data_IF_758804909004
#
_entry.id   IF_758804909004
#
_cell.length_a   1.000
_cell.length_b   1.000
_cell.length_c   1.000
_cell.angle_alpha   90.00
_cell.angle_beta   90.00
_cell.angle_gamma   90.00
#
_symmetry.space_group_name_H-M   'P 1'
#
loop_
_entity.id
_entity.type
_entity.pdbx_description
1 polymer ?
#
# COMPACT_ATOMS: atom_id res chain seq x y z
N UNK A 1 -26.80 15.14 -22.23
CA UNK A 1 -27.43 14.32 -23.42
C UNK A 1 -26.89 13.86 -24.14
N UNK A 2 -25.57 14.67 -25.17
CA UNK A 2 -24.97 14.62 -26.10
C UNK A 2 -24.04 13.64 -26.27
N UNK A 3 -23.24 13.68 -25.05
CA UNK A 3 -22.29 12.95 -24.71
C UNK A 3 -22.61 11.31 -24.88
N UNK A 4 -23.50 10.86 -24.29
CA UNK A 4 -24.00 9.49 -24.05
C UNK A 4 -24.27 8.74 -25.28
N UNK A 5 -25.26 9.82 -26.14
CA UNK A 5 -25.72 9.19 -27.40
C UNK A 5 -24.14 8.99 -28.33
N UNK A 6 -23.37 10.07 -28.39
CA UNK A 6 -21.91 9.07 -28.70
C UNK A 6 -21.65 8.24 -28.55
N UNK A 7 -20.96 7.80 -26.79
CA UNK A 7 -21.03 6.32 -26.39
C UNK A 7 -21.30 5.49 -26.25
N UNK A 8 -22.96 5.61 -26.91
CA UNK A 8 -23.66 4.40 -27.32
C UNK A 8 -23.87 4.16 -28.17
N UNK A 9 -23.55 4.93 -29.30
CA UNK A 9 -23.10 4.54 -30.67
C UNK A 9 -21.26 4.01 -31.03
N UNK A 10 -20.80 4.12 -30.04
CA UNK A 10 -19.83 4.10 -30.41
C UNK A 10 -19.29 2.89 -29.79
N UNK A 11 -20.03 2.29 -28.70
CA UNK A 11 -20.09 0.69 -27.82
C UNK A 11 -21.21 -0.30 -28.12
N UNK A 12 -21.86 0.55 -28.55
CA UNK A 12 -23.26 -0.08 -28.91
C UNK A 12 -23.24 -1.24 -30.41
N UNK A 13 -22.77 -0.70 -31.56
CA UNK A 13 -22.01 -1.50 -32.35
C UNK A 13 -21.20 -3.01 -31.96
N UNK A 14 -19.84 -2.67 -31.61
CA UNK A 14 -18.98 -4.02 -31.17
C UNK A 14 -19.74 -4.65 -30.23
N UNK A 15 -20.44 -4.05 -29.61
CA UNK A 15 -21.60 -5.06 -28.46
C UNK A 15 -22.42 -6.06 -29.43
N UNK A 16 -23.12 -5.42 -30.45
CA UNK A 16 -24.35 -6.06 -30.89
C UNK A 16 -23.62 -6.99 -32.14
N UNK A 17 -22.29 -6.58 -32.90
CA UNK A 17 -21.93 -7.44 -32.88
C UNK A 17 -20.75 -8.86 -32.97
N UNK A 18 -20.48 -8.58 -31.42
CA UNK A 18 -20.01 -9.80 -30.72
C UNK A 18 -21.45 -10.82 -30.00
N UNK A 19 -22.58 -9.75 -29.88
CA UNK A 19 -23.89 -10.26 -29.73
C UNK A 19 -24.41 -11.56 -30.47
N UNK A 20 -24.62 -10.86 -31.71
CA UNK A 20 -24.95 -11.57 -33.24
C UNK A 20 -24.51 -13.24 -33.48
N UNK A 21 -22.72 -12.82 -33.06
CA UNK A 21 -21.79 -13.63 -33.50
C UNK A 21 -22.27 -14.61 -32.99
N UNK A 22 -22.88 -14.84 -31.81
CA UNK A 22 -22.79 -15.80 -30.65
C UNK A 22 -24.41 -16.14 -30.67
N UNK A 23 -25.19 -15.79 -30.63
CA UNK A 23 -26.75 -15.72 -30.64
C UNK A 23 -27.42 -16.81 -31.37
N UNK A 24 -27.23 -17.13 -32.40
CA UNK A 24 -28.08 -17.67 -33.55
C UNK A 24 -27.71 -18.84 -33.38
N UNK A 25 -26.32 -19.71 -32.59
CA UNK A 25 -25.98 -21.25 -32.87
C UNK A 25 -27.13 -21.89 -32.07
N UNK A 26 -27.41 -22.81 -33.12
CA UNK A 26 -28.73 -23.90 -33.32
C UNK A 26 -28.19 -25.48 -32.34
N UNK A 27 -26.91 -25.68 -32.33
CA UNK A 27 -26.24 -26.96 -31.88
C UNK A 27 -25.46 -26.83 -30.93
N UNK A 28 -25.61 -27.53 -29.51
CA UNK A 28 -25.41 -27.58 -28.26
C UNK A 28 -23.44 -27.93 -28.58
N UNK A 29 -23.46 -28.74 -29.14
CA UNK A 29 -22.04 -29.36 -29.35
C UNK A 29 -21.17 -28.19 -30.33
N UNK A 30 -21.64 -27.26 -30.87
CA UNK A 30 -21.08 -26.00 -31.55
C UNK A 30 -20.58 -25.03 -30.80
N UNK A 31 -21.38 -24.65 -29.40
CA UNK A 31 -21.48 -23.89 -28.90
C UNK A 31 -20.09 -23.63 -28.13
N UNK A 32 -19.88 -25.00 -27.15
CA UNK A 32 -18.23 -25.12 -26.58
C UNK A 32 -17.31 -25.09 -27.10
N UNK A 33 -16.75 -25.48 -28.50
CA UNK A 33 -15.80 -25.50 -29.25
C UNK A 33 -15.39 -23.78 -29.74
N UNK A 34 -16.37 -23.19 -30.32
CA UNK A 34 -16.98 -21.82 -30.39
C UNK A 34 -16.90 -20.78 -29.38
N UNK A 35 -17.25 -20.79 -28.37
CA UNK A 35 -17.20 -20.34 -27.00
C UNK A 35 -15.30 -20.34 -26.88
N UNK A 36 -15.01 -21.51 -27.01
CA UNK A 36 -13.15 -21.55 -26.64
C UNK A 36 -12.96 -20.38 -27.62
N UNK A 37 -12.74 -20.97 -28.74
CA UNK A 37 -12.43 -19.60 -29.35
C UNK A 37 -12.42 -18.60 -29.53
N UNK A 38 -13.85 -17.86 -29.29
CA UNK A 38 -14.37 -16.85 -28.88
C UNK A 38 -13.26 -16.43 -27.54
N UNK A 39 -13.16 -17.04 -26.69
CA UNK A 39 -12.42 -16.12 -25.48
C UNK A 39 -10.51 -16.55 -26.07
N UNK A 40 -10.33 -17.49 -26.27
CA UNK A 40 -8.91 -17.24 -27.17
C UNK A 40 -8.78 -16.08 -27.90
N UNK A 41 -9.52 -15.67 -28.68
CA UNK A 41 -9.09 -14.91 -29.45
C UNK A 41 -9.57 -13.09 -28.63
N UNK A 42 -10.46 -13.47 -27.42
CA UNK A 42 -10.40 -12.21 -26.85
C UNK A 42 -9.37 -12.11 -26.08
N UNK A 43 -8.67 -13.57 -25.18
CA UNK A 43 -7.52 -13.00 -24.99
C UNK A 43 -6.02 -12.79 -25.18
N UNK A 44 -6.23 -12.97 -26.99
CA UNK A 44 -4.92 -12.49 -27.33
C UNK A 44 -5.07 -11.16 -27.72
N UNK A 45 -6.96 -10.11 -28.44
CA UNK A 45 -6.66 -9.19 -28.77
C UNK A 45 -6.86 -8.44 -27.82
N UNK A 46 -7.28 -8.83 -25.96
CA UNK A 46 -6.63 -8.02 -25.22
C UNK A 46 -5.12 -7.58 -24.47
N UNK A 47 -4.70 -8.84 -24.94
CA UNK A 47 -3.03 -8.79 -24.72
C UNK A 47 -1.99 -7.46 -25.70
N UNK A 48 -2.74 -8.11 -26.92
CA UNK A 48 -2.53 -7.10 -28.03
C UNK A 48 -2.74 -5.54 -27.92
N UNK A 49 -3.36 -5.40 -27.49
CA UNK A 49 -4.50 -3.95 -27.10
C UNK A 49 -3.26 -3.60 -25.57
N UNK A 50 -3.54 -4.25 -24.86
CA UNK A 50 -2.42 -3.73 -23.71
C UNK A 50 -0.95 -3.68 -23.81
N UNK A 51 -0.49 -4.05 -24.66
CA UNK A 51 0.97 -4.13 -24.94
C UNK A 51 1.00 -2.87 -26.02
N UNK A 52 0.45 -2.32 -26.60
CA UNK A 52 0.83 -1.52 -27.64
C UNK A 52 0.64 0.37 -26.43
N UNK A 53 1.84 1.07 -26.65
CA UNK A 53 1.70 2.13 -26.19
C UNK A 53 1.07 3.41 -26.52
N UNK A 54 0.35 3.73 -27.10
CA UNK A 54 -0.41 4.51 -27.55
C UNK A 54 -1.51 4.81 -27.36
N UNK A 55 -1.86 6.75 -27.45
CA UNK A 55 -3.22 7.23 -26.76
C UNK A 55 -4.91 6.38 -27.03
N UNK A 56 -4.39 5.78 -28.57
CA UNK A 56 -5.85 4.45 -28.88
C UNK A 56 -5.98 3.73 -27.89
N UNK A 57 -4.91 3.17 -27.11
CA UNK A 57 -5.11 1.70 -26.52
C UNK A 57 -6.77 1.71 -25.75
N UNK A 58 -6.97 3.14 -25.12
CA UNK A 58 -8.11 3.37 -23.73
C UNK A 58 -9.56 2.91 -24.47
N UNK A 59 -9.33 3.54 -26.07
CA UNK A 59 -10.62 3.19 -27.17
C UNK A 59 -10.60 1.93 -27.41
N UNK A 60 -9.34 1.18 -27.82
CA UNK A 60 -9.64 -0.11 -28.17
C UNK A 60 -9.85 -1.52 -27.29
N UNK A 61 -9.08 -1.11 -25.94
CA UNK A 61 -9.77 -1.41 -24.84
C UNK A 61 -11.14 -1.54 -24.65
N UNK A 62 -12.06 -0.62 -24.47
CA UNK A 62 -13.67 -0.21 -24.73
C UNK A 62 -14.68 -1.07 -25.33
N UNK A 63 -13.86 -1.07 -26.82
CA UNK A 63 -14.33 -1.55 -28.07
C UNK A 63 -14.83 -3.34 -27.38
N UNK A 64 -12.83 -3.68 -27.07
CA UNK A 64 -13.15 -5.02 -27.19
C UNK A 64 -13.54 -5.53 -26.11
N UNK A 65 -13.57 -5.00 -25.04
CA UNK A 65 -14.48 -5.39 -23.67
C UNK A 65 -16.41 -5.57 -23.83
N UNK A 66 -16.53 -4.06 -24.83
CA UNK A 66 -18.22 -4.47 -25.38
C UNK A 66 -18.29 -5.47 -26.13
N UNK A 67 -17.64 -5.85 -27.11
CA UNK A 67 -17.60 -6.64 -28.11
C UNK A 67 -17.66 -8.14 -27.10
N UNK A 68 -16.89 -8.00 -26.20
CA UNK A 68 -16.80 -9.46 -24.90
C UNK A 68 -17.87 -9.80 -24.32
N UNK A 69 -18.77 -8.32 -23.79
CA UNK A 69 -20.09 -8.75 -23.05
C UNK A 69 -20.66 -9.30 -23.79
N UNK A 70 -20.78 -8.88 -25.75
CA UNK A 70 -21.69 -8.89 -26.03
C UNK A 70 -21.68 -10.48 -26.81
N UNK A 71 -20.75 -10.67 -27.36
CA UNK A 71 -20.11 -12.02 -26.92
C UNK A 71 -20.52 -13.38 -25.96
N UNK A 72 -20.17 -12.83 -25.15
CA UNK A 72 -20.81 -13.76 -23.52
C UNK A 72 -22.36 -13.50 -23.46
N UNK A 73 -22.85 -12.43 -23.55
CA UNK A 73 -24.41 -12.33 -23.50
C UNK A 73 -25.08 -13.18 -24.77
N UNK A 74 -24.77 -13.17 -26.00
CA UNK A 74 -25.37 -14.38 -26.82
C UNK A 74 -24.89 -15.60 -26.67
N UNK A 75 -23.66 -16.02 -25.96
CA UNK A 75 -23.94 -17.24 -26.18
C UNK A 75 -24.72 -17.80 -24.38
N UNK A 76 -24.79 -17.05 -23.76
CA UNK A 76 -26.10 -17.10 -23.22
C UNK A 76 -27.49 -17.05 -23.11
N UNK A 77 -27.54 -16.12 -24.34
CA UNK A 77 -29.00 -15.86 -24.82
C UNK A 77 -29.27 -17.62 -25.49
N UNK A 78 -28.63 -18.12 -26.36
CA UNK A 78 -28.18 -19.14 -27.17
C UNK A 78 -28.18 -20.36 -26.02
N UNK A 79 -27.88 -20.19 -25.27
CA UNK A 79 -28.04 -22.08 -24.34
C UNK A 79 -29.41 -21.71 -23.69
N UNK A 80 -29.85 -20.71 -23.12
CA UNK A 80 -30.88 -20.73 -22.39
C UNK A 80 -32.11 -20.66 -23.36
N UNK A 81 -32.39 -20.26 -24.34
CA UNK A 81 -33.22 -20.57 -25.68
C UNK A 81 -33.34 -21.74 -26.04
N UNK A 82 -31.96 -22.61 -26.28
CA UNK A 82 -31.85 -23.96 -26.57
C UNK A 82 -32.39 -24.88 -25.37
N UNK A 83 -32.10 -24.67 -24.26
CA UNK A 83 -32.61 -25.31 -23.39
C UNK A 83 -34.38 -25.00 -22.92
N UNK A 84 -34.62 -24.31 -23.36
CA UNK A 84 -36.31 -23.96 -23.84
C UNK A 84 -36.61 -24.30 -24.50
N UNK A 85 -35.82 -24.76 -25.69
CA UNK A 85 -36.69 -25.76 -26.65
C UNK A 85 -36.83 -27.43 -25.68
N UNK A 86 -35.77 -27.69 -25.82
CA UNK A 86 -35.77 -29.29 -25.00
C UNK A 86 -36.92 -29.41 -23.83
N UNK A 87 -37.15 -28.53 -22.75
CA UNK A 87 -38.15 -28.25 -22.18
C UNK A 87 -39.41 -28.09 -22.19
N UNK A 88 -39.55 -27.69 -23.27
CA UNK A 88 -40.83 -26.83 -23.90
C UNK A 88 -41.68 -25.50 -22.99
N UNK A 89 -40.65 -25.12 -22.15
CA UNK A 89 -41.05 -24.14 -21.47
C UNK A 89 -41.45 -22.77 -22.48
N UNK A 90 -42.69 -21.99 -22.33
CA UNK A 90 -42.94 -21.39 -22.94
C UNK A 90 -42.32 -19.43 -22.58
N UNK A 91 -41.70 -19.61 -21.49
CA UNK A 91 -40.97 -18.30 -20.57
C UNK A 91 -39.39 -18.35 -21.65
N UNK A 92 -38.97 -19.43 -21.80
CA UNK A 92 -38.05 -19.69 -22.40
C UNK A 92 -37.40 -19.54 -24.46
N UNK A 93 -38.58 -18.88 -24.37
CA UNK A 93 -38.64 -18.57 -26.23
C UNK A 93 -38.32 -17.26 -25.94
N UNK A 94 -36.48 -17.66 -27.68
CA UNK A 94 -36.30 -16.79 -28.05
C UNK A 94 -36.37 -15.27 -28.46
N UNK A 95 -38.12 -14.95 -28.55
CA UNK A 95 -38.78 -13.66 -28.64
C UNK A 95 -38.61 -12.95 -27.46
N UNK A 96 -38.51 -13.85 -25.77
CA UNK A 96 -38.59 -13.09 -24.80
C UNK A 96 -36.91 -12.93 -24.05
N UNK A 97 -36.29 -14.05 -24.46
CA UNK A 97 -34.80 -14.26 -23.86
C UNK A 97 -33.75 -13.49 -24.54
N UNK A 98 -33.94 -13.65 -26.26
CA UNK A 98 -32.99 -12.42 -26.75
C UNK A 98 -32.85 -11.07 -26.10
N UNK A 99 -34.28 -9.97 -26.56
CA UNK A 99 -34.29 -9.00 -26.42
C UNK A 99 -33.95 -8.78 -24.52
N UNK A 100 -34.23 -9.61 -23.69
CA UNK A 100 -33.76 -9.39 -21.96
C UNK A 100 -32.43 -9.80 -21.46
N UNK A 101 -31.42 -10.61 -22.54
CA UNK A 101 -30.41 -10.62 -22.68
C UNK A 101 -29.94 -9.76 -23.10
N UNK A 102 -29.99 -9.21 -24.08
CA UNK A 102 -29.48 -7.94 -24.56
C UNK A 102 -29.34 -6.84 -24.29
N UNK A 103 -30.64 -6.55 -23.30
CA UNK A 103 -30.81 -5.63 -22.62
C UNK A 103 -29.78 -5.17 -21.38
N UNK A 104 -30.11 -6.82 -20.55
CA UNK A 104 -29.27 -7.18 -19.33
C UNK A 104 -28.00 -7.23 -19.49
N UNK A 105 -27.47 -7.84 -20.50
CA UNK A 105 -26.17 -8.23 -21.09
C UNK A 105 -25.45 -6.85 -21.32
N UNK A 106 -26.30 -5.73 -22.23
CA UNK A 106 -25.84 -4.22 -22.25
C UNK A 106 -25.07 -3.77 -20.79
N UNK A 107 -26.17 -3.33 -20.05
CA UNK A 107 -26.29 -2.89 -18.85
C UNK A 107 -25.55 -3.29 -17.82
N UNK A 108 -25.04 -4.60 -18.06
CA UNK A 108 -24.04 -5.13 -16.80
C UNK A 108 -22.79 -4.63 -16.74
N UNK A 109 -22.16 -3.66 -17.58
CA UNK A 109 -20.63 -3.37 -17.55
C UNK A 109 -21.48 -1.84 -16.73
N UNK A 110 -22.60 -0.88 -16.75
CA UNK A 110 -22.56 0.25 -16.11
C UNK A 110 -23.07 -0.42 -14.79
N UNK A 111 -23.59 -1.70 -14.10
CA UNK A 111 -23.99 -1.90 -12.88
C UNK A 111 -22.49 -2.69 -12.41
N UNK A 112 -21.93 -3.24 -13.14
CA UNK A 112 -20.22 -3.80 -12.39
C UNK A 112 -19.68 -2.39 -12.30
N UNK A 113 -19.50 -1.32 -13.11
CA UNK A 113 -18.93 -0.34 -12.78
C UNK A 113 -19.33 0.30 -11.74
N UNK A 114 -20.98 0.68 -11.37
CA UNK A 114 -21.09 1.42 -10.75
C UNK A 114 -20.85 0.45 -9.45
N UNK A 115 -20.98 -0.26 -8.92
CA UNK A 115 -21.10 -1.62 -7.99
C UNK A 115 -19.82 -1.54 -7.62
N UNK A 116 -18.40 -1.66 -8.52
CA UNK A 116 -17.37 -1.40 -8.35
C UNK A 116 -16.74 -0.31 -7.56
N UNK A 117 -17.14 1.33 -7.65
CA UNK A 117 -16.90 2.35 -7.47
C UNK A 117 -17.53 2.77 -6.15
N UNK A 118 -19.12 2.25 -5.55
CA UNK A 118 -19.53 2.30 -4.78
C UNK A 118 -19.19 1.10 -3.30
N UNK A 119 -18.79 0.36 -4.09
CA UNK A 119 -17.74 -0.59 -3.38
C UNK A 119 -16.31 -0.04 -3.05
N UNK A 120 -15.30 0.79 -3.56
CA UNK A 120 -14.48 1.67 -3.66
C UNK A 120 -14.98 2.92 -2.56
N UNK A 121 -15.65 3.58 -3.06
CA UNK A 121 -16.46 4.46 -2.35
C UNK A 121 -16.53 3.96 -1.13
N UNK A 122 -16.97 3.17 -0.26
CA UNK A 122 -17.36 2.70 0.71
C UNK A 122 -16.24 1.82 1.71
N UNK A 123 -15.22 1.37 0.80
CA UNK A 123 -13.97 0.72 1.26
C UNK A 123 -13.11 2.08 1.56
N UNK A 124 -12.78 2.96 0.82
CA UNK A 124 -12.02 4.57 1.67
C UNK A 124 -13.10 5.70 2.03
N UNK A 125 -13.82 5.27 2.38
CA UNK A 125 -15.11 5.83 3.30
C UNK A 125 -13.79 6.68 4.55
N UNK A 126 -13.89 7.72 5.34
CA UNK A 126 -12.97 8.62 6.05
C UNK A 126 -13.88 7.56 6.88
N UNK A 127 -12.71 7.33 8.19
CA UNK A 127 -12.98 6.87 9.72
C UNK A 127 -13.63 8.04 11.01
N UNK A 128 -14.43 7.25 11.44
CA UNK A 128 -15.13 8.42 12.59
C UNK A 128 -14.31 9.43 13.21
N UNK A 129 -15.12 10.56 13.26
CA UNK A 129 -14.31 11.66 14.02
C UNK A 129 -13.70 11.27 15.52
N UNK A 130 -13.97 10.72 15.88
CA UNK A 130 -13.39 9.87 17.22
C UNK A 130 -12.42 9.77 17.12
N UNK A 131 -12.68 8.12 16.24
CA UNK A 131 -11.34 7.30 15.48
C UNK A 131 -10.10 8.23 15.05
N UNK A 132 -10.23 9.67 14.55
CA UNK A 132 -9.38 10.47 14.22
C UNK A 132 -8.77 11.37 15.08
N UNK A 133 -9.75 11.94 15.88
CA UNK A 133 -9.70 12.78 17.02
C UNK A 133 -8.99 12.11 18.67
N UNK A 134 -9.39 11.10 18.80
CA UNK A 134 -8.89 10.03 20.29
C UNK A 134 -7.25 9.21 20.21
N UNK A 135 -6.78 9.00 21.18
CA UNK A 135 -5.13 8.36 21.10
C UNK A 135 -6.34 6.89 21.64
N UNK A 136 -5.71 5.88 20.95
CA UNK A 136 -5.76 4.38 20.97
C UNK A 136 -5.16 3.62 21.79
N UNK A 137 -5.30 3.06 22.46
CA UNK A 137 -4.59 2.28 23.88
C UNK A 137 -4.48 1.01 23.25
N UNK A 138 -2.90 0.61 22.78
CA UNK A 138 -2.40 -0.27 22.39
C UNK A 138 -1.33 -1.41 23.51
N UNK A 139 -1.02 -2.30 23.41
CA UNK A 139 0.19 -2.20 24.27
C UNK A 139 1.51 -3.25 22.76
N UNK A 140 3.09 -3.05 23.35
CA UNK A 140 3.85 -3.57 22.71
C UNK A 140 4.68 -4.65 23.72
N UNK A 141 4.49 -5.40 23.09
CA UNK A 141 4.78 -6.36 24.62
C UNK A 141 4.39 -6.16 26.03
N UNK A 142 4.61 -5.68 27.05
CA UNK A 142 4.29 -4.92 27.97
C UNK A 142 3.97 -3.76 28.56
N UNK A 143 4.62 -3.09 27.30
CA UNK A 143 4.59 -1.56 27.24
C UNK A 143 3.05 -1.06 27.08
N UNK A 144 2.30 -0.57 27.45
CA UNK A 144 0.85 0.36 27.13
C UNK A 144 1.42 1.82 26.13
N UNK A 145 0.85 1.87 25.31
CA UNK A 145 0.77 2.92 24.45
C UNK A 145 -0.47 3.54 24.13
N UNK A 146 -0.77 4.57 23.49
CA UNK A 146 -1.47 5.24 23.22
C UNK A 146 -1.17 5.84 21.62
N UNK A 147 -1.55 5.46 20.84
CA UNK A 147 -1.64 5.63 19.39
C UNK A 147 -2.37 6.50 18.93
N UNK A 148 -2.13 7.87 18.42
CA UNK A 148 -2.73 8.89 17.17
C UNK A 148 -2.58 8.07 16.35
N UNK A 149 -4.17 8.35 15.01
CA UNK A 149 -3.75 8.39 13.69
C UNK A 149 -3.70 9.16 12.94
N UNK A 150 -1.95 8.90 12.87
CA UNK A 150 -1.21 9.90 11.84
C UNK A 150 -0.77 9.15 11.00
N UNK A 151 -0.54 10.53 10.37
CA UNK A 151 0.50 10.07 8.65
C UNK A 151 1.78 9.48 9.64
N UNK A 152 2.66 8.49 8.48
CA UNK A 152 4.13 8.40 9.05
C UNK A 152 3.99 7.06 9.62
N UNK A 153 2.97 6.86 10.35
CA UNK A 153 2.56 5.66 11.55
C UNK A 153 2.01 3.97 10.70
N UNK A 154 3.32 3.00 10.83
CA UNK A 154 2.72 2.07 10.22
C UNK A 154 2.81 0.94 11.60
N UNK A 155 1.40 0.31 11.85
CA UNK A 155 1.34 -0.59 12.88
C UNK A 155 1.69 -2.22 12.39
N UNK A 156 1.96 -2.89 13.43
CA UNK A 156 1.80 -4.84 13.11
C UNK A 156 1.11 -5.53 14.02
N UNK A 157 0.40 -5.77 14.57
CA UNK A 157 -0.24 -6.76 15.16
C UNK A 157 0.51 -8.11 15.59
N UNK A 158 -0.08 -8.71 16.17
CA UNK A 158 0.25 -10.29 16.98
C UNK A 158 -0.51 -11.90 16.02
N UNK A 159 -1.47 -11.14 14.71
CA UNK A 159 -2.07 -11.99 14.05
C UNK A 159 -1.27 -12.70 13.45
N UNK A 160 -2.18 -14.31 12.90
CA UNK A 160 -1.21 -15.26 12.18
C UNK A 160 -0.95 -14.60 10.66
N UNK A 161 -1.49 -13.61 10.13
CA UNK A 161 -1.36 -12.83 9.13
C UNK A 161 -0.58 -11.11 8.90
N UNK A 162 0.05 -11.14 8.43
CA UNK A 162 0.44 -9.49 8.48
C UNK A 162 -0.22 -8.63 8.57
N UNK A 163 -1.21 -8.47 9.15
CA UNK A 163 -1.82 -7.55 9.56
C UNK A 163 -1.38 -5.93 10.10
N UNK A 164 -0.66 -5.46 9.00
CA UNK A 164 -0.09 -3.87 9.27
C UNK A 164 -1.34 -3.06 8.91
N UNK A 165 -1.19 -1.92 10.42
CA UNK A 165 -1.99 -1.81 10.24
C UNK A 165 -1.42 0.22 9.86
N UNK A 166 -1.60 0.65 8.72
CA UNK A 166 -1.08 1.91 7.54
C UNK A 166 -1.73 3.03 8.08
N UNK A 167 -1.78 3.77 9.28
CA UNK A 167 -2.71 4.45 9.60
C UNK A 167 -2.81 5.94 8.54
N UNK A 168 -2.54 6.08 7.95
CA UNK A 168 -2.39 6.86 6.08
C UNK A 168 -3.54 6.16 5.48
N UNK A 169 -4.16 4.79 5.46
CA UNK A 169 -5.13 4.35 5.28
C UNK A 169 -6.41 4.37 5.83
N UNK A 170 -7.20 4.89 5.00
CA UNK A 170 -8.67 5.22 5.86
C UNK A 170 -9.18 3.77 6.24
N UNK A 171 -9.27 2.66 5.31
CA UNK A 171 -9.72 1.29 5.44
C UNK A 171 -9.17 0.90 6.94
N UNK A 172 -7.58 0.68 7.43
CA UNK A 172 -6.64 0.29 8.00
C UNK A 172 -6.97 1.31 9.18
N UNK A 173 -6.78 2.53 9.09
CA UNK A 173 -6.90 3.65 10.38
C UNK A 173 -8.11 2.82 10.91
N UNK A 174 -9.60 2.40 10.42
CA UNK A 174 -10.88 2.28 11.06
C UNK A 174 -10.49 0.31 11.39
N UNK A 175 -9.79 0.04 10.74
CA UNK A 175 -9.69 -1.35 11.45
C UNK A 175 -8.77 -0.98 12.58
N UNK A 176 -8.02 -0.53 13.27
CA UNK A 176 -7.11 -0.26 13.99
C UNK A 176 -7.85 0.03 15.37
N UNK A 177 -8.89 1.12 14.94
CA UNK A 177 -9.33 2.12 15.92
C UNK A 177 -10.49 1.01 16.15
N UNK A 178 -11.16 0.39 15.37
CA UNK A 178 -12.48 -1.26 16.07
C UNK A 178 -11.76 -1.70 16.95
N UNK A 179 -10.37 -1.91 16.79
CA UNK A 179 -9.24 -3.14 17.70
C UNK A 179 -8.83 -2.49 18.62
N UNK A 180 -8.61 -1.08 19.16
CA UNK A 180 -8.23 -0.55 19.89
C UNK A 180 -8.35 -0.10 21.10
N UNK A 181 -10.14 0.14 20.81
CA UNK A 181 -11.48 1.08 21.49
C UNK A 181 -11.87 -0.33 21.73
N UNK A 182 -11.72 -1.13 21.36
CA UNK A 182 -11.84 -3.03 22.59
C UNK A 182 -11.23 -3.10 23.12
N UNK A 183 -9.74 -2.49 23.35
CA UNK A 183 -9.34 -2.57 24.47
C UNK A 183 -8.05 -4.19 24.39
N UNK A 184 -8.22 -4.75 23.38
CA UNK A 184 -7.20 -5.70 22.84
C UNK A 184 -6.11 -5.34 21.87
N UNK A 185 -6.07 -4.61 21.56
CA UNK A 185 -4.92 -3.99 20.53
C UNK A 185 -3.43 -4.26 20.94
N UNK A 186 -2.66 -5.11 20.56
CA UNK A 186 -1.85 -5.99 20.81
C UNK A 186 -0.73 -6.07 19.62
N UNK A 187 0.62 -5.56 19.59
CA UNK A 187 1.58 -4.79 18.42
C UNK A 187 2.92 -5.62 18.79
N UNK A 188 3.24 -6.11 17.89
CA UNK A 188 4.76 -6.80 17.69
C UNK A 188 5.88 -5.60 17.18
N UNK A 189 5.83 -4.16 16.93
CA UNK A 189 6.34 -3.68 16.46
C UNK A 189 5.20 -2.01 15.82
N UNK A 190 5.76 -1.10 16.11
CA UNK A 190 5.66 -0.07 15.74
C UNK A 190 6.67 1.17 14.84
N UNK A 191 5.96 1.52 13.99
CA UNK A 191 7.11 2.11 12.49
C UNK A 191 7.17 3.48 12.34
N UNK A 192 7.62 4.20 12.36
CA UNK A 192 7.57 5.86 12.10
C UNK A 192 8.35 6.33 10.72
N UNK A 193 7.98 6.58 9.73
CA UNK A 193 8.56 7.35 8.42
C UNK A 193 8.40 8.61 8.85
N UNK A 194 9.11 9.18 8.98
CA UNK A 194 9.69 10.99 9.41
C UNK A 194 10.13 11.88 8.40
N UNK A 195 10.61 11.22 6.87
CA UNK A 195 10.90 11.93 6.26
C UNK A 195 9.78 12.63 5.12
N UNK A 196 8.24 12.15 5.53
CA UNK A 196 7.19 12.92 4.78
C UNK A 196 7.08 11.90 3.24
N UNK A 197 8.14 10.57 3.37
CA UNK A 197 7.86 10.40 2.20
C UNK A 197 6.47 9.67 1.92
N UNK A 198 5.63 9.28 2.96
CA UNK A 198 4.31 8.85 2.73
C UNK A 198 3.16 10.00 2.60
N UNK A 199 3.59 11.04 2.68
CA UNK A 199 2.80 12.64 2.53
C UNK A 199 2.55 12.78 1.34
N UNK A 200 3.58 12.49 0.17
CA UNK A 200 3.51 13.15 -1.38
C UNK A 200 2.20 12.57 -2.09
N UNK A 201 1.59 11.75 -1.67
CA UNK A 201 0.31 11.21 -2.41
C UNK A 201 -1.11 11.46 -1.51
N UNK A 202 -0.64 11.44 -0.21
CA UNK A 202 -1.88 11.53 0.29
C UNK A 202 -2.48 12.68 1.34
N UNK A 203 -1.84 13.80 1.64
CA UNK A 203 -1.98 14.77 1.96
C UNK A 203 -2.98 15.59 1.83
N UNK A 204 -3.57 15.44 0.00
CA UNK A 204 -4.98 15.79 -0.24
C UNK A 204 -6.31 15.65 0.70
N UNK A 205 -5.79 14.33 1.15
CA UNK A 205 -6.96 14.01 1.92
C UNK A 205 -6.96 14.43 3.50
N UNK A 206 -7.97 15.41 4.09
CA UNK A 206 -8.63 16.15 5.10
C UNK A 206 -7.89 15.67 6.47
N UNK A 207 -6.80 15.30 7.19
CA UNK A 207 -6.83 14.52 7.79
C UNK A 207 -7.00 15.16 9.21
N UNK A 208 -7.61 15.26 10.65
CA UNK A 208 -7.35 16.36 11.37
C UNK A 208 -5.39 15.89 11.91
N UNK A 209 -4.94 14.92 12.18
CA UNK A 209 -3.71 15.26 12.90
C UNK A 209 -3.09 16.27 12.30
N UNK A 210 -2.52 16.59 11.20
CA UNK A 210 -1.51 17.85 10.45
C UNK A 210 -2.50 18.96 10.53
N UNK A 211 -3.39 19.11 11.01
CA UNK A 211 -5.03 19.95 10.85
C UNK A 211 -4.73 21.12 12.13
N UNK A 212 -4.06 20.85 12.68
CA UNK A 212 -3.54 21.30 13.89
C UNK A 212 -2.46 21.43 14.71
N UNK A 213 -1.66 22.21 15.32
CA UNK A 213 -0.67 22.09 15.78
C UNK A 213 -0.66 20.53 16.87
N UNK A 214 0.46 20.21 16.93
CA UNK A 214 0.43 18.66 17.76
C UNK A 214 1.54 18.99 18.90
N UNK A 215 1.46 19.83 20.00
CA UNK A 215 2.69 19.91 21.06
C UNK A 215 3.19 18.88 21.61
N UNK A 216 2.33 17.87 21.54
CA UNK A 216 2.58 16.60 22.03
C UNK A 216 3.48 15.63 21.55
N UNK A 217 3.67 15.58 20.94
CA UNK A 217 4.21 15.22 19.19
C UNK A 217 5.31 15.64 18.89
N UNK A 218 6.65 15.60 19.36
CA UNK A 218 7.71 15.89 19.07
C UNK A 218 8.09 16.01 17.47
N UNK A 219 7.79 14.66 17.15
CA UNK A 219 7.70 14.30 15.69
C UNK A 219 6.88 14.94 14.57
N UNK A 220 5.33 15.06 15.24
CA UNK A 220 4.01 15.30 14.33
C UNK A 220 4.44 16.53 12.80
N UNK A 221 5.85 17.27 12.95
CA UNK A 221 5.86 18.38 12.24
C UNK A 221 6.44 17.60 10.93
N UNK A 222 7.84 16.85 11.31
CA UNK A 222 8.25 15.92 10.17
C UNK A 222 7.74 14.63 9.41
N UNK A 223 6.44 14.09 10.43
CA UNK A 223 5.43 13.29 9.89
C UNK A 223 4.35 13.92 8.97
N UNK A 224 4.03 15.23 9.35
CA UNK A 224 3.24 15.95 8.50
C UNK A 224 3.67 17.22 7.52
N UNK A 225 5.28 17.14 6.82
CA UNK A 225 5.71 17.95 6.15
C UNK A 225 7.23 17.34 5.57
N UNK A 226 7.44 17.74 4.45
CA UNK A 226 8.13 17.00 3.92
C UNK A 226 9.64 17.51 3.89
N UNK A 227 10.60 17.02 4.50
CA UNK A 227 11.80 16.95 4.73
C UNK A 227 12.77 17.69 3.80
N UNK A 228 13.26 18.44 3.10
CA UNK A 228 14.10 18.40 2.08
C UNK A 228 15.01 17.31 2.45
N UNK A 229 15.45 17.05 0.77
CA UNK A 229 16.80 15.39 0.74
C UNK A 229 18.15 16.31 0.80
N UNK A 230 18.35 17.42 1.32
CA UNK A 230 19.54 17.74 1.34
C UNK A 230 19.87 18.49 2.60
N UNK A 231 18.81 18.17 3.28
CA UNK A 231 18.85 18.76 5.01
C UNK A 231 18.83 17.25 5.93
N UNK A 232 19.90 17.60 6.83
CA UNK A 232 20.38 16.64 8.06
C UNK A 232 19.44 16.95 9.19
N UNK A 233 18.25 16.62 9.47
CA UNK A 233 17.53 16.43 10.60
C UNK A 233 18.34 16.16 11.85
N UNK A 234 17.86 16.66 12.99
CA UNK A 234 18.19 16.19 14.29
C UNK A 234 17.45 15.35 15.00
N UNK A 235 16.23 14.67 13.99
CA UNK A 235 15.89 13.20 14.25
C UNK A 235 15.46 12.39 13.37
N UNK A 236 15.20 11.51 13.61
CA UNK A 236 15.77 9.92 12.77
C UNK A 236 14.18 10.35 11.64
N UNK A 237 14.94 10.09 10.16
CA UNK A 237 13.94 10.01 9.15
C UNK A 237 13.44 9.04 9.08
N UNK A 238 13.68 7.81 9.83
CA UNK A 238 12.54 6.53 10.13
C UNK A 238 13.01 6.17 11.04
N UNK A 239 11.95 4.94 12.11
CA UNK A 239 12.39 4.55 13.25
C UNK A 239 11.14 3.37 13.27
N UNK A 240 11.48 2.24 14.21
CA UNK A 240 10.68 1.25 14.17
C UNK A 240 11.04 0.67 15.75
N UNK A 241 10.12 0.23 16.67
CA UNK A 241 10.08 0.05 17.93
C UNK A 241 9.68 -1.49 17.49
N UNK A 242 10.39 -2.59 18.20
CA UNK A 242 9.66 -3.89 17.93
C UNK A 242 9.80 -4.59 19.12
N UNK A 243 8.78 -5.44 19.44
CA UNK A 243 9.50 -6.34 20.52
C UNK A 243 10.86 -7.55 19.81
N UNK A 244 11.88 -7.69 21.10
CA UNK A 244 13.08 -8.34 20.55
C UNK A 244 13.08 -9.66 20.29
N UNK A 245 13.69 -10.11 19.13
CA UNK A 245 13.45 -12.10 19.04
C UNK A 245 14.03 -12.64 19.65
N UNK A 246 13.99 -13.61 19.78
CA UNK A 246 14.18 -14.49 20.50
C UNK A 246 16.09 -14.81 20.39
N UNK A 247 16.77 -14.42 21.13
CA UNK A 247 18.58 -14.02 21.04
C UNK A 247 18.79 -12.75 20.10
N UNK A 248 17.70 -11.83 20.03
CA UNK A 248 18.51 -10.57 19.54
C UNK A 248 19.09 -10.14 20.79
N UNK A 249 20.44 -9.83 20.19
CA UNK A 249 21.67 -9.16 20.31
C UNK A 249 21.80 -8.13 18.78
N UNK A 250 21.94 -6.52 19.45
CA UNK A 250 21.92 -6.08 18.36
C UNK A 250 23.85 -5.82 17.65
N UNK A 251 24.74 -6.32 18.54
CA UNK A 251 26.13 -5.91 18.83
C UNK A 251 26.52 -7.85 17.52
N UNK A 252 25.76 -8.65 17.30
CA UNK A 252 26.30 -9.52 16.73
C UNK A 252 26.75 -9.43 14.95
N UNK A 253 25.88 -8.50 14.18
CA UNK A 253 26.39 -7.90 12.82
C UNK A 253 27.84 -7.05 12.92
N UNK A 254 27.46 -6.34 14.24
CA UNK A 254 28.65 -5.66 14.32
C UNK A 254 30.13 -6.42 14.55
N UNK A 255 29.89 -7.40 15.72
CA UNK A 255 31.16 -8.20 15.88
C UNK A 255 31.52 -8.27 14.72
N UNK A 256 30.83 -9.49 13.83
CA UNK A 256 31.20 -9.74 13.03
C UNK A 256 31.95 -8.88 11.71
N UNK A 257 31.66 -7.59 11.62
CA UNK A 257 32.20 -6.38 11.14
C UNK A 257 33.43 -6.18 11.60
N UNK A 258 33.43 -6.29 12.82
CA UNK A 258 34.91 -5.46 13.45
C UNK A 258 36.02 -6.96 13.53
N UNK A 259 35.94 -7.96 13.52
CA UNK A 259 36.57 -9.11 13.08
C UNK A 259 37.15 -9.20 11.79
N UNK A 260 36.73 -8.74 10.54
CA UNK A 260 36.82 -9.10 9.29
C UNK A 260 37.38 -8.03 8.53
N UNK A 261 37.11 -6.64 8.98
CA UNK A 261 37.52 -5.91 8.82
C UNK A 261 38.61 -4.59 9.98
N UNK A 262 39.90 -3.97 9.25
CA UNK A 262 40.61 -3.07 9.80
C UNK A 262 40.05 -1.58 10.18
N UNK A 263 39.69 -1.30 11.85
CA UNK A 263 38.89 -0.13 11.65
C UNK A 263 40.40 0.99 11.25
N UNK A 264 40.07 2.13 10.95
CA UNK A 264 40.86 3.67 10.19
C UNK A 264 39.88 4.40 12.15
N UNK A 265 40.86 4.72 12.59
CA UNK A 265 40.57 5.73 13.88
C UNK A 265 40.88 7.35 13.45
N UNK A 266 39.92 7.98 13.84
CA UNK A 266 40.17 9.44 13.83
C UNK A 266 40.55 9.74 15.48
N UNK A 267 41.17 10.99 14.94
CA UNK A 267 41.81 12.01 16.59
C UNK A 267 40.34 12.12 17.52
N UNK A 268 39.01 11.89 17.04
CA UNK A 268 38.02 12.19 17.55
C UNK A 268 37.88 10.67 18.69
N UNK A 269 38.72 9.65 18.29
CA UNK A 269 38.17 8.11 18.20
C UNK A 269 37.37 7.43 17.74
N UNK A 270 36.49 8.01 16.62
CA UNK A 270 35.69 7.61 15.31
C UNK A 270 36.28 6.34 15.01
N UNK A 271 35.86 5.31 15.16
CA UNK A 271 36.53 3.84 14.21
C UNK A 271 35.75 3.80 13.34
N UNK A 272 36.27 3.69 12.11
CA UNK A 272 35.47 3.35 10.49
C UNK A 272 35.93 1.90 10.31
N UNK A 273 34.80 0.66 10.00
CA UNK A 273 35.06 0.03 9.13
C UNK A 273 34.03 -0.07 7.63
N UNK A 274 35.26 -0.03 6.97
CA UNK A 274 34.74 -0.31 5.63
C UNK A 274 34.46 -1.80 5.39
N UNK A 275 33.01 -1.68 4.45
CA UNK A 275 32.66 -3.30 3.78
C UNK A 275 32.26 -2.41 2.02
N UNK A 276 32.81 -3.43 1.48
CA UNK A 276 32.53 -2.54 0.19
C UNK A 276 32.05 -1.06 0.17
N UNK A 277 30.38 -1.02 -0.38
CA UNK A 277 29.80 0.59 -0.24
C UNK A 277 29.38 0.76 1.19
N UNK A 278 29.17 -0.44 2.17
CA UNK A 278 29.03 0.22 3.28
C UNK A 278 29.99 0.55 4.53
N UNK A 279 29.95 1.70 5.06
CA UNK A 279 30.64 2.21 6.43
C UNK A 279 30.01 1.80 7.70
N UNK A 280 30.73 1.25 8.63
CA UNK A 280 30.27 1.20 10.10
C UNK A 280 31.10 2.05 10.87
N UNK A 281 30.31 2.85 11.61
CA UNK A 281 30.61 3.85 12.27
C UNK A 281 30.78 3.56 13.79
N UNK A 282 31.81 3.54 14.71
CA UNK A 282 31.52 3.27 16.12
C UNK A 282 32.16 4.63 16.93
N UNK A 283 31.53 4.93 17.98
CA UNK A 283 32.01 6.03 18.76
C UNK A 283 32.37 5.23 19.99
N UNK A 284 33.13 6.18 20.82
CA UNK A 284 33.88 5.72 21.39
C UNK A 284 33.20 4.76 22.85
N UNK A 285 32.85 5.35 22.76
CA UNK A 285 31.42 4.98 24.40
C UNK A 285 30.49 3.55 23.85
N UNK A 286 31.19 3.02 22.43
CA UNK A 286 30.42 1.62 21.95
C UNK A 286 29.54 1.52 20.75
N UNK A 287 29.04 3.26 20.69
CA UNK A 287 27.63 2.98 19.69
C UNK A 287 28.24 2.91 18.24
N UNK A 288 27.21 1.85 17.61
CA UNK A 288 27.49 1.46 16.53
C UNK A 288 26.19 2.06 15.20
N UNK A 289 26.55 2.16 13.95
CA UNK A 289 25.84 2.25 12.78
C UNK A 289 26.63 1.60 11.88
N UNK A 290 25.37 1.30 11.31
CA UNK A 290 25.50 1.21 9.80
C UNK A 290 25.41 2.17 8.94
N UNK A 291 26.34 2.95 7.89
CA UNK A 291 26.02 3.74 7.21
C UNK A 291 26.37 3.70 5.91
N UNK A 292 25.28 4.34 5.12
CA UNK A 292 25.37 4.10 3.49
C UNK A 292 25.77 5.31 3.29
N UNK A 293 27.16 5.36 2.18
CA UNK A 293 27.00 6.39 1.00
C UNK A 293 26.70 6.52 -0.52
N UNK A 294 25.69 6.97 -0.77
CA UNK A 294 25.05 7.46 -1.78
C UNK A 294 25.35 8.01 -3.39
N UNK A 295 26.80 8.99 -2.50
CA UNK A 295 27.46 9.24 -3.77
C UNK A 295 27.04 10.02 -4.76
N UNK A 296 25.77 10.50 -4.05
CA UNK A 296 24.71 11.34 -4.85
C UNK A 296 24.51 12.77 -4.49
N UNK A 297 25.25 13.80 -5.60
CA UNK A 297 24.90 15.62 -5.38
C UNK A 297 23.84 15.60 -4.72
N UNK A 298 22.43 15.32 -5.13
CA UNK A 298 21.16 15.32 -4.17
C UNK A 298 21.26 14.79 -2.93
N UNK A 299 21.60 13.80 -2.39
CA UNK A 299 22.20 13.34 -1.00
C UNK A 299 23.68 13.37 -0.30
N UNK A 300 24.14 14.90 -0.37
CA UNK A 300 25.36 14.89 0.33
C UNK A 300 25.68 14.24 1.87
N UNK A 301 25.00 13.09 2.01
CA UNK A 301 25.03 12.92 3.42
C UNK A 301 25.15 11.30 3.25
N UNK A 302 25.45 10.77 4.75
CA UNK A 302 25.28 8.99 5.02
C UNK A 302 23.99 8.97 5.54
N UNK A 303 23.42 7.93 4.91
CA UNK A 303 22.18 6.80 5.52
C UNK A 303 22.72 5.94 6.39
N UNK A 304 22.53 6.57 7.83
CA UNK A 304 23.01 5.62 8.91
C UNK A 304 21.74 4.89 9.15
N UNK A 305 21.82 3.37 10.22
CA UNK A 305 21.08 3.05 10.46
C UNK A 305 21.54 2.39 12.28
N UNK A 306 21.26 2.92 13.25
CA UNK A 306 21.26 1.84 14.20
C UNK A 306 20.27 1.06 14.86
N UNK A 307 20.23 0.17 15.98
CA UNK A 307 19.88 -0.60 16.36
C UNK A 307 20.37 -0.66 18.25
N UNK A 308 19.37 -0.21 18.86
CA UNK A 308 19.67 -0.22 20.56
C UNK A 308 18.88 -1.57 21.16
N UNK A 309 18.85 -1.42 22.48
CA UNK A 309 18.34 -1.57 23.41
C UNK A 309 17.03 -1.13 24.21
N UNK A 310 15.95 -0.66 24.08
CA UNK A 310 14.93 0.26 24.49
C UNK A 310 14.63 -0.48 25.58
N UNK A 311 14.21 -1.77 26.04
CA UNK A 311 13.94 -1.91 27.89
C UNK A 311 14.71 -3.88 27.44
N UNK A 312 14.31 -4.22 28.67
CA UNK A 312 14.15 -5.91 28.16
C UNK A 312 13.38 -6.47 27.36
N UNK A 313 12.32 -6.39 27.06
CA UNK A 313 11.25 -6.90 25.88
C UNK A 313 11.40 -6.17 24.55
N UNK A 314 11.75 -4.60 24.39
CA UNK A 314 11.74 -4.09 23.41
C UNK A 314 13.19 -3.61 22.56
N UNK A 315 13.26 -3.45 21.31
CA UNK A 315 14.32 -3.11 20.44
C UNK A 315 14.04 -1.66 19.80
N UNK A 316 14.75 -1.10 19.89
CA UNK A 316 14.60 0.30 18.72
C UNK A 316 16.02 0.52 17.30
N UNK A 317 15.09 0.54 16.39
CA UNK A 317 15.82 0.42 15.34
C UNK A 317 15.60 2.02 14.73
N UNK A 318 16.81 2.58 14.34
CA UNK A 318 16.11 4.16 13.57
C UNK A 318 17.52 4.47 12.15
N UNK A 319 16.80 4.77 10.80
CA UNK A 319 17.38 5.37 10.53
C UNK A 319 18.10 7.29 10.49
N UNK A 320 18.77 7.73 9.58
CA UNK A 320 19.25 9.24 9.94
C UNK A 320 20.44 9.34 9.17
N UNK A 321 20.19 10.54 8.95
CA UNK A 321 21.44 11.39 7.71
C UNK A 321 22.45 11.74 9.16
N UNK A 322 23.71 11.77 8.13
CA UNK A 322 25.01 12.51 8.97
C UNK A 322 25.94 12.41 7.98
N UNK A 323 26.83 13.56 7.88
CA UNK A 323 28.36 13.50 7.88
C UNK A 323 29.40 12.59 8.74
N UNK A 324 30.50 12.18 7.99
CA UNK A 324 31.58 11.37 8.90
C UNK A 324 32.04 12.71 10.40
N UNK A 325 32.44 13.99 9.84
CA UNK A 325 32.60 14.93 10.92
C UNK A 325 31.39 15.36 12.00
N UNK A 326 30.03 15.22 11.66
CA UNK A 326 29.17 15.02 12.84
C UNK A 326 28.35 14.55 13.37
N UNK A 327 28.95 12.95 12.61
CA UNK A 327 28.30 11.65 13.32
C UNK A 327 28.50 11.56 14.76
N UNK A 328 29.57 11.48 15.58
CA UNK A 328 29.54 11.87 17.12
C UNK A 328 28.56 12.32 17.90
N UNK A 329 28.50 13.72 17.38
CA UNK A 329 27.84 14.78 18.01
C UNK A 329 26.14 14.24 17.44
N UNK A 330 26.16 14.20 15.86
CA UNK A 330 24.63 14.00 16.02
C UNK A 330 23.64 12.95 16.50
N UNK A 331 24.59 11.62 16.27
CA UNK A 331 24.31 10.52 16.64
C UNK A 331 23.54 10.23 17.96
N UNK A 332 23.92 11.23 19.17
CA UNK A 332 24.06 11.20 20.64
C UNK A 332 22.47 12.23 20.61
N UNK A 333 22.31 13.18 19.63
CA UNK A 333 21.00 13.56 19.57
C UNK A 333 19.77 12.99 19.23
N UNK A 334 20.06 12.47 17.82
CA UNK A 334 19.09 11.69 17.23
C UNK A 334 18.52 10.33 18.25
N UNK A 335 19.66 9.71 18.81
CA UNK A 335 19.39 8.45 19.93
C UNK A 335 18.44 9.02 21.18
N UNK A 336 18.56 10.34 21.36
CA UNK A 336 17.98 10.56 22.55
C UNK A 336 16.63 11.21 21.44
N UNK A 337 16.26 11.69 20.57
CA UNK A 337 14.79 11.79 19.86
C UNK A 337 14.67 10.64 19.20
N UNK A 338 14.70 9.47 19.21
CA UNK A 338 14.19 8.27 18.71
C UNK A 338 13.56 8.03 19.89
N UNK A 339 14.19 7.58 21.33
CA UNK A 339 13.35 7.19 22.62
C UNK A 339 12.43 8.50 22.63
N UNK A 340 12.76 10.27 22.55
CA UNK A 340 12.03 10.83 23.49
C UNK A 340 10.65 10.54 22.23
N UNK A 341 10.74 10.09 20.90
CA UNK A 341 9.23 10.05 19.87
C UNK A 341 8.43 8.90 20.61
N UNK A 342 9.37 7.51 20.90
CA UNK A 342 8.49 6.51 21.37
C UNK A 342 7.97 6.76 22.89
N UNK A 343 8.39 7.52 23.78
CA UNK A 343 8.24 7.82 25.12
C UNK A 343 7.16 8.97 24.78
N UNK A 344 6.55 9.72 23.66
CA UNK A 344 5.56 10.51 23.49
C UNK A 344 4.38 10.02 23.16
N UNK A 345 4.70 8.17 23.18
CA UNK A 345 3.41 7.61 22.94
C UNK A 345 3.03 6.93 24.14
N UNK A 346 3.72 6.79 25.67
CA UNK A 346 3.38 6.48 26.76
C UNK A 346 2.03 7.33 27.58
N UNK A 347 1.25 6.61 28.17
CA UNK A 347 0.31 7.27 28.93
C UNK A 347 0.98 8.46 29.80
#
# INVERSE_FOLDING_TARGET
MHYLGHFLSFVGVPYAIGFLALCFWRRWWLLVPAGLVAAGLVKTEYASVNASDGAGVAFGIILVVFAMIGAASGFIASGVVLIGRMTRLRALRAVYVLPAVFILGFGSYFAVTWTQQKIREARYAPPAAACLDNLHPARIADVAVAIPVAPGILLFGNGMSDEHYILWSNPDARAFCGEADGGNATLKSVVFMLDGSPARREMETKRPFCSRPQPEYPWAEMACHLIPTDVIPDKPVQMTVSVKAPGFDPSVREREVMLKNQAIVASDGLRTYRSQNDFYLQRPDGYFARCHDHRSKSQPWLSCTATEELSEQLAISYEFRTTAELFIKQSVVVAANARAIFNSLKP
#
